data_IF_001031746931
#
_entry.id   IF_001031746931
#
_cell.length_a   1.000
_cell.length_b   1.000
_cell.length_c   1.000
_cell.angle_alpha   90.00
_cell.angle_beta   90.00
_cell.angle_gamma   90.00
#
_symmetry.space_group_name_H-M   'P 1'
#
loop_
_entity.id
_entity.type
_entity.pdbx_description
1 polymer ?
#
# COMPACT_ATOMS: atom_id res chain seq x y z
N UNK A 1 2.68 -14.45 -20.10
CA UNK A 1 2.82 -13.34 -19.34
C UNK A 1 4.05 -13.42 -18.24
N UNK A 2 5.29 -12.72 -18.28
CA UNK A 2 5.89 -12.99 -17.24
C UNK A 2 6.16 -11.68 -16.11
N UNK A 3 5.70 -12.29 -14.76
CA UNK A 3 6.31 -11.78 -13.87
C UNK A 3 7.62 -10.96 -14.09
N UNK A 4 7.66 -9.80 -13.82
CA UNK A 4 8.91 -9.10 -13.71
C UNK A 4 8.59 -8.30 -12.54
N UNK A 5 8.85 -8.76 -11.15
CA UNK A 5 8.65 -7.82 -10.54
C UNK A 5 9.86 -6.42 -10.13
N UNK A 6 9.18 -5.44 -10.31
CA UNK A 6 10.16 -4.58 -9.79
C UNK A 6 10.54 -4.69 -8.53
N UNK A 7 12.19 -4.33 -8.89
CA UNK A 7 13.36 -4.84 -7.79
C UNK A 7 12.86 -3.97 -6.56
N UNK A 8 12.92 -4.86 -4.87
CA UNK A 8 12.89 -4.61 -3.35
C UNK A 8 12.98 -2.98 -3.51
N UNK A 9 13.92 -2.40 -4.11
CA UNK A 9 13.94 -0.52 -4.07
C UNK A 9 13.03 0.27 -4.68
N UNK A 10 12.21 -0.10 -5.50
CA UNK A 10 11.25 0.84 -5.69
C UNK A 10 9.97 0.71 -4.53
N UNK A 11 9.69 -0.45 -4.01
CA UNK A 11 8.79 -0.87 -2.61
C UNK A 11 9.03 0.17 -1.42
N UNK A 12 10.72 0.38 -1.45
CA UNK A 12 11.43 1.01 -0.36
C UNK A 12 11.25 2.73 -0.51
N UNK A 13 11.73 2.92 -2.01
CA UNK A 13 11.27 4.41 -2.21
C UNK A 13 9.69 4.95 -2.01
N UNK A 14 9.03 4.43 -2.74
CA UNK A 14 7.48 4.49 -2.29
C UNK A 14 7.16 4.67 -0.69
N UNK A 15 7.55 3.82 -0.29
CA UNK A 15 7.25 3.67 1.71
C UNK A 15 8.07 4.64 1.96
N UNK A 16 9.20 5.16 1.26
CA UNK A 16 10.16 6.32 2.24
C UNK A 16 8.84 7.88 2.03
N UNK A 17 8.56 7.89 0.86
CA UNK A 17 7.86 8.71 0.10
C UNK A 17 6.79 9.16 0.89
N UNK A 18 6.08 7.94 1.09
CA UNK A 18 4.63 8.14 2.09
C UNK A 18 4.85 7.98 3.63
N UNK A 19 6.18 7.80 4.02
CA UNK A 19 6.43 7.99 5.70
C UNK A 19 6.82 9.86 5.46
N UNK A 20 6.98 10.52 4.90
CA UNK A 20 7.12 12.03 4.54
C UNK A 20 6.35 13.04 4.76
N UNK A 21 4.98 12.33 4.29
CA UNK A 21 3.90 13.60 4.84
C UNK A 21 2.77 12.59 4.29
N UNK A 22 2.62 11.25 4.16
CA UNK A 22 0.80 10.73 3.61
C UNK A 22 0.61 10.19 4.48
N UNK A 23 0.22 10.06 5.18
CA UNK A 23 -0.76 8.91 5.66
C UNK A 23 -1.93 8.69 4.75
N UNK A 24 -1.65 7.53 4.28
CA UNK A 24 -2.07 6.88 3.09
C UNK A 24 -3.39 5.93 3.93
N UNK A 25 -4.61 6.22 3.60
CA UNK A 25 -5.73 6.19 3.86
C UNK A 25 -5.81 6.14 5.52
N UNK A 26 -5.41 7.28 6.67
CA UNK A 26 -5.04 7.21 7.79
C UNK A 26 -4.86 5.87 8.03
N UNK A 27 -4.48 4.93 8.30
CA UNK A 27 -4.29 3.71 9.08
C UNK A 27 -2.73 3.25 9.21
N UNK A 28 -1.79 2.83 10.64
CA UNK A 28 -0.98 3.13 10.85
C UNK A 28 -0.77 1.02 10.58
N UNK A 29 1.18 1.80 10.27
CA UNK A 29 0.94 0.26 9.76
C UNK A 29 1.07 -0.23 8.86
N UNK A 30 0.51 0.84 7.74
CA UNK A 30 0.34 -0.31 6.40
C UNK A 30 1.65 0.17 5.67
N UNK A 31 2.23 -1.04 4.60
CA UNK A 31 3.05 -0.16 4.02
C UNK A 31 2.89 -1.34 2.29
N UNK A 32 3.79 -0.76 1.59
CA UNK A 32 3.94 -1.26 0.04
C UNK A 32 5.05 -2.28 0.17
N UNK A 33 4.64 -3.35 -0.41
CA UNK A 33 5.33 -4.86 0.09
C UNK A 33 5.97 -4.84 -1.48
N UNK A 34 4.78 -4.98 -2.69
CA UNK A 34 5.41 -4.98 -3.59
C UNK A 34 5.16 -3.77 -4.49
N UNK A 35 5.55 -3.41 -6.01
CA UNK A 35 5.82 -2.38 -7.48
C UNK A 35 5.76 -3.16 -8.09
N UNK A 36 5.17 -3.46 -9.06
CA UNK A 36 5.10 -3.54 -10.61
C UNK A 36 4.57 -2.56 -11.67
N UNK A 37 4.63 -2.65 -13.16
CA UNK A 37 4.37 -1.90 -14.28
C UNK A 37 3.02 -1.57 -13.85
N UNK A 38 2.37 -2.48 -13.42
CA UNK A 38 0.52 -2.55 -13.69
C UNK A 38 -0.11 -2.82 -12.20
N UNK A 39 0.69 -2.97 -11.54
CA UNK A 39 -0.07 -3.55 -9.97
C UNK A 39 0.94 -3.34 -8.63
N UNK A 40 0.39 -3.15 -7.50
CA UNK A 40 1.31 -3.31 -5.97
C UNK A 40 0.64 -3.80 -5.68
N UNK A 41 1.19 -4.39 -4.44
CA UNK A 41 0.88 -5.38 -3.07
C UNK A 41 1.01 -4.34 -2.20
N UNK A 42 -0.21 -3.89 -1.31
CA UNK A 42 0.19 -2.83 -0.19
C UNK A 42 -0.84 -4.09 1.15
N UNK A 43 0.12 -4.24 2.16
CA UNK A 43 0.06 -4.87 3.63
C UNK A 43 -0.61 -3.81 4.11
N UNK A 44 -1.72 -4.14 5.07
CA UNK A 44 -1.95 -3.72 6.32
C UNK A 44 -1.83 -4.96 7.83
N UNK A 45 -0.58 -4.75 8.69
CA UNK A 45 -0.59 -5.73 9.20
C UNK A 45 -2.26 -5.73 10.20
N UNK A 46 -2.64 -7.03 10.72
CA UNK A 46 -3.68 -6.95 11.45
C UNK A 46 -3.28 -6.98 12.81
N UNK A 47 -4.54 -5.73 13.16
CA UNK A 47 -4.86 -5.33 14.72
C UNK A 47 -5.75 -5.24 15.13
N UNK A 48 -5.95 -6.10 16.76
CA UNK A 48 -7.56 -5.91 17.25
C UNK A 48 -8.32 -5.14 16.66
N UNK A 49 -8.23 -3.50 16.72
CA UNK A 49 -8.94 -2.62 16.48
C UNK A 49 -9.07 -2.43 15.17
N UNK A 50 -8.59 -3.06 14.42
CA UNK A 50 -9.35 -4.07 13.27
C UNK A 50 -11.09 -3.81 13.14
N UNK A 51 -11.48 -4.79 13.85
CA UNK A 51 -12.16 -6.18 14.13
C UNK A 51 -13.63 -4.93 14.19
N UNK A 52 -14.75 -5.61 13.49
CA UNK A 52 -16.05 -5.10 13.87
C UNK A 52 -16.87 -6.20 15.37
N UNK A 53 -17.72 -6.35 15.48
CA UNK A 53 -18.30 -7.32 16.18
C UNK A 53 -18.64 -9.01 15.27
N UNK A 54 -18.27 -9.75 15.84
CA UNK A 54 -18.11 -10.96 15.24
C UNK A 54 -16.96 -11.52 14.49
N UNK A 55 -15.49 -10.91 15.02
CA UNK A 55 -14.38 -11.26 14.45
C UNK A 55 -14.14 -11.37 12.99
N UNK A 56 -14.64 -9.92 12.11
CA UNK A 56 -14.28 -9.95 10.91
C UNK A 56 -13.67 -8.09 10.63
N UNK A 57 -12.70 -8.31 9.81
CA UNK A 57 -12.11 -6.80 9.53
C UNK A 57 -13.47 -6.06 9.07
N UNK A 58 -13.01 -4.86 9.35
CA UNK A 58 -14.20 -3.83 9.62
C UNK A 58 -14.30 -3.56 7.75
N UNK A 59 -15.57 -2.94 7.30
CA UNK A 59 -15.68 -2.35 6.24
C UNK A 59 -14.49 -0.84 5.64
N UNK A 60 -14.43 -0.63 6.92
CA UNK A 60 -13.74 0.65 6.87
C UNK A 60 -12.20 0.86 6.84
N UNK A 61 -12.06 -0.39 7.17
CA UNK A 61 -10.47 -0.70 7.01
C UNK A 61 -10.29 -1.64 5.64
N UNK A 62 -10.98 -2.01 5.31
CA UNK A 62 -10.89 -2.51 4.01
C UNK A 62 -10.75 -1.44 2.88
N UNK A 63 -11.66 -0.34 2.88
CA UNK A 63 -11.95 0.41 2.29
C UNK A 63 -10.84 1.40 2.25
N UNK A 64 -9.98 1.99 3.09
CA UNK A 64 -8.79 2.81 3.36
C UNK A 64 -7.57 1.72 2.86
N UNK A 65 -7.48 0.12 3.38
CA UNK A 65 -6.35 -0.40 2.02
C UNK A 65 -6.52 -0.34 0.72
N UNK A 66 -7.68 -0.37 0.44
CA UNK A 66 -7.89 -0.34 -1.07
C UNK A 66 -7.78 0.96 -1.61
N UNK A 67 -8.16 1.98 -0.86
CA UNK A 67 -7.79 3.60 -1.39
C UNK A 67 -6.11 3.76 -1.23
N UNK A 68 -5.53 3.31 -0.22
CA UNK A 68 -4.26 3.37 -0.33
C UNK A 68 -3.55 2.35 -2.04
N UNK A 69 -3.83 1.38 -1.73
CA UNK A 69 -3.53 0.97 -3.16
C UNK A 69 -3.67 1.56 -4.30
N UNK A 70 -3.93 2.10 -4.54
CA UNK A 70 -5.03 2.93 -5.55
C UNK A 70 -4.05 4.03 -5.36
N UNK A 71 -4.18 4.96 -4.72
CA UNK A 71 -3.23 5.78 -4.56
C UNK A 71 -1.55 5.36 -4.72
N UNK A 72 -1.14 4.43 -4.07
CA UNK A 72 0.51 3.97 -4.79
C UNK A 72 0.37 3.91 -6.04
N UNK A 73 -0.73 3.14 -6.46
CA UNK A 73 -0.46 3.09 -8.10
C UNK A 73 -0.07 4.03 -8.53
N UNK A 74 -0.72 5.26 -8.06
CA UNK A 74 -0.82 6.40 -8.93
C UNK A 74 0.54 6.83 -9.41
N UNK A 75 0.92 6.67 -8.07
CA UNK A 75 2.50 7.42 -7.25
C UNK A 75 3.27 6.42 -8.23
N UNK A 76 3.56 5.04 -8.00
CA UNK A 76 4.40 4.73 -9.01
C UNK A 76 3.79 4.58 -10.35
N UNK A 77 3.18 5.52 -10.82
CA UNK A 77 2.79 5.86 -12.71
C UNK A 77 4.15 6.52 -13.21
N UNK A 78 4.44 7.56 -11.91
CA UNK A 78 5.31 9.11 -12.57
C UNK A 78 6.62 8.06 -12.53
N UNK A 79 7.56 7.90 -13.70
CA UNK A 79 8.78 7.92 -13.70
C UNK A 79 9.63 8.38 -12.62
N UNK A 80 9.31 9.16 -11.45
CA UNK A 80 10.65 10.30 -10.88
C UNK A 80 9.98 9.26 -9.65
N UNK A 81 9.36 8.70 -9.66
CA UNK A 81 9.07 8.00 -8.35
C UNK A 81 9.26 6.65 -8.05
N UNK A 82 10.24 6.20 -8.81
CA UNK A 82 10.61 4.52 -9.24
C UNK A 82 11.98 4.81 -9.95
N UNK A 83 12.30 6.02 -10.10
CA UNK A 83 13.76 5.93 -10.59
C UNK A 83 14.83 7.05 -9.36
#
# INVERSE_FOLDING_TARGET
MSYIPYSPQHAAHINYILSQGFAVGGIDGLYVAEVNPNNVRCVLPFQAHHLRPGNTISGPTMMALADAAMYVILLSLDEKNIN
#
